data_IF_030384540168
#
_entry.id   IF_030384540168
#
_cell.length_a   1.000
_cell.length_b   1.000
_cell.length_c   1.000
_cell.angle_alpha   90.00
_cell.angle_beta   90.00
_cell.angle_gamma   90.00
#
_symmetry.space_group_name_H-M   'P 1'
#
loop_
_entity.id
_entity.type
_entity.pdbx_description
1 polymer ?
#
# COMPACT_ATOMS: atom_id res chain seq x y z
N UNK A 1 -5.16 14.67 -3.53
CA UNK A 1 -4.84 15.22 -4.53
C UNK A 1 -3.79 14.94 -5.26
N UNK A 2 -3.57 15.59 -6.41
CA UNK A 2 -2.25 15.82 -7.22
C UNK A 2 -1.02 14.98 -6.20
N UNK A 3 -0.68 15.71 -5.41
CA UNK A 3 0.24 15.40 -4.52
C UNK A 3 0.51 13.74 -4.09
N UNK A 4 -0.65 13.38 -3.46
CA UNK A 4 -0.83 11.82 -3.23
C UNK A 4 0.02 11.07 -4.64
N UNK A 5 0.54 11.29 -5.84
CA UNK A 5 0.73 10.75 -6.57
C UNK A 5 2.81 10.71 -6.95
N UNK A 6 3.03 11.62 -5.88
CA UNK A 6 4.54 11.76 -5.53
C UNK A 6 4.99 10.93 -4.30
N UNK A 7 5.38 9.70 -4.24
CA UNK A 7 5.86 8.98 -3.22
C UNK A 7 6.43 9.35 -1.98
N UNK A 8 7.17 10.79 -1.87
CA UNK A 8 7.97 11.08 -1.02
C UNK A 8 7.58 12.66 -1.11
N UNK A 9 6.36 12.98 -1.26
CA UNK A 9 6.02 14.33 -1.09
C UNK A 9 5.96 14.91 0.54
N UNK A 10 6.88 16.10 0.73
CA UNK A 10 7.78 16.85 1.97
C UNK A 10 6.91 17.96 2.22
N UNK A 11 6.72 18.57 1.49
CA UNK A 11 6.48 20.18 1.22
C UNK A 11 5.03 20.14 2.01
N UNK A 12 4.36 19.67 1.84
CA UNK A 12 2.55 19.48 2.84
C UNK A 12 2.49 20.95 2.96
N UNK A 13 2.10 21.74 1.45
CA UNK A 13 1.90 23.39 1.17
C UNK A 13 0.52 23.34 0.72
N UNK A 14 -0.27 22.20 -0.02
CA UNK A 14 -0.98 22.36 -0.68
C UNK A 14 -2.55 22.40 -0.18
N UNK A 15 -3.31 23.36 -0.42
CA UNK A 15 -4.56 23.50 -0.05
C UNK A 15 -5.30 21.85 -0.63
N UNK A 16 -5.94 21.04 0.23
CA UNK A 16 -6.70 20.43 -0.25
C UNK A 16 -8.30 20.67 -1.11
N UNK A 17 -9.13 20.47 -1.69
CA UNK A 17 -9.74 20.66 -2.44
C UNK A 17 -11.24 19.50 -2.24
N UNK A 18 -12.71 19.63 -2.24
CA UNK A 18 -13.45 18.88 -2.28
C UNK A 18 -13.57 18.02 -3.26
N UNK A 19 -13.35 16.91 -2.58
CA UNK A 19 -13.55 15.35 -3.75
C UNK A 19 -11.96 15.37 -3.81
N UNK A 20 -10.93 15.70 -3.07
CA UNK A 20 -9.13 14.95 -3.18
C UNK A 20 -9.19 13.74 -2.32
N UNK A 21 -8.35 12.82 -2.49
CA UNK A 21 -7.79 12.30 -1.83
C UNK A 21 -6.16 12.91 -0.98
N UNK A 22 -6.41 12.16 0.54
CA UNK A 22 -5.41 12.33 1.22
C UNK A 22 -4.61 10.94 1.40
N UNK A 23 -3.27 10.75 1.19
CA UNK A 23 -2.44 9.80 1.39
C UNK A 23 -1.61 10.02 2.46
N UNK A 24 -1.78 9.57 3.98
CA UNK A 24 -0.74 9.79 5.57
C UNK A 24 0.06 8.67 4.63
N UNK A 25 1.07 8.61 5.31
CA UNK A 25 2.52 7.96 5.43
C UNK A 25 2.64 8.43 6.77
N UNK A 26 2.43 7.50 8.32
CA UNK A 26 2.85 7.89 8.81
C UNK A 26 3.55 6.75 10.34
N UNK A 27 4.38 6.72 11.17
CA UNK A 27 4.97 5.75 11.86
C UNK A 27 5.42 6.29 13.06
N UNK A 28 4.58 5.94 14.17
CA UNK A 28 5.36 5.72 15.38
C UNK A 28 6.63 5.08 16.03
N UNK A 29 7.33 5.51 16.18
CA UNK A 29 8.54 4.39 17.25
C UNK A 29 8.11 4.40 18.50
N UNK A 30 8.02 2.96 18.86
CA UNK A 30 8.50 2.47 20.67
C UNK A 30 9.82 1.88 20.94
N UNK A 31 10.33 2.10 22.00
CA UNK A 31 11.61 1.18 21.96
C UNK A 31 12.22 1.03 21.32
N UNK A 32 12.61 2.08 20.28
CA UNK A 32 13.92 2.21 19.25
C UNK A 32 12.69 1.41 17.62
N UNK A 33 11.78 0.62 18.06
CA UNK A 33 11.13 0.19 16.83
C UNK A 33 10.24 1.22 15.93
N UNK A 34 10.21 0.91 14.62
CA UNK A 34 9.31 1.90 14.31
C UNK A 34 8.43 0.94 13.55
N UNK A 35 7.32 1.55 13.48
CA UNK A 35 6.04 1.28 12.57
C UNK A 35 5.91 2.38 11.77
N UNK A 36 5.45 1.48 10.30
CA UNK A 36 5.15 2.47 8.93
C UNK A 36 4.05 2.22 8.48
N UNK A 37 2.71 3.06 8.42
CA UNK A 37 1.61 2.96 7.91
C UNK A 37 1.19 3.61 7.31
N UNK A 38 0.56 3.37 5.95
CA UNK A 38 -0.11 4.08 4.64
C UNK A 38 -1.74 3.69 4.59
N UNK A 39 -2.14 4.83 4.85
CA UNK A 39 -3.88 5.11 4.51
C UNK A 39 -5.00 6.15 3.49
N UNK A 40 -4.69 6.13 3.01
CA UNK A 40 -5.69 6.76 1.73
C UNK A 40 -7.31 7.43 2.11
N UNK A 41 -7.55 9.02 1.98
CA UNK A 41 -8.68 8.96 2.59
C UNK A 41 -9.62 10.02 2.06
N UNK A 42 -10.90 10.04 1.33
CA UNK A 42 -11.32 10.91 1.38
C UNK A 42 -11.19 12.61 1.73
N UNK A 43 -11.22 13.87 1.61
CA UNK A 43 -10.92 15.03 1.99
C UNK A 43 -12.31 15.12 2.31
N UNK A 44 -13.89 14.90 1.85
CA UNK A 44 -14.82 15.44 1.93
C UNK A 44 -15.98 14.03 2.64
N UNK A 45 -15.19 12.99 3.19
CA UNK A 45 -16.00 12.35 4.25
C UNK A 45 -16.21 10.39 2.71
N UNK A 46 -16.38 11.02 1.27
CA UNK A 46 -16.70 10.06 0.59
C UNK A 46 -15.91 9.89 -0.63
N UNK A 47 -15.38 9.05 -1.43
CA UNK A 47 -15.05 8.16 -2.31
C UNK A 47 -15.52 8.82 -3.59
N UNK A 48 -15.30 9.17 -4.61
CA UNK A 48 -15.93 8.98 -6.10
C UNK A 48 -16.00 7.46 -6.38
N UNK A 49 -16.84 7.54 -7.43
CA UNK A 49 -17.15 5.61 -7.86
C UNK A 49 -15.96 5.27 -8.37
N UNK A 50 -14.62 5.86 -8.89
CA UNK A 50 -13.41 6.12 -9.50
C UNK A 50 -12.60 5.49 -8.63
N UNK A 51 -12.04 6.59 -7.69
CA UNK A 51 -11.65 6.29 -6.72
C UNK A 51 -11.69 4.95 -5.83
N UNK A 52 -13.11 4.61 -5.49
CA UNK A 52 -13.65 3.24 -5.07
C UNK A 52 -12.84 2.32 -6.11
N UNK A 53 -12.51 2.51 -7.42
CA UNK A 53 -12.81 1.09 -8.11
C UNK A 53 -10.96 0.99 -7.80
N UNK A 54 -10.46 2.09 -7.75
CA UNK A 54 -8.96 1.75 -7.80
C UNK A 54 -8.19 2.04 -6.44
N UNK A 55 -9.15 2.09 -5.23
CA UNK A 55 -8.89 1.98 -4.33
C UNK A 55 -9.28 0.26 -3.78
N UNK A 56 -9.83 -0.24 -4.09
CA UNK A 56 -10.42 -1.57 -3.82
C UNK A 56 -9.37 -2.60 -4.87
N UNK A 57 -9.34 -1.87 -6.06
CA UNK A 57 -7.72 -3.09 -6.38
C UNK A 57 -6.46 -3.09 -5.82
N UNK A 58 -5.83 -1.65 -5.14
CA UNK A 58 -5.00 -1.61 -4.47
C UNK A 58 -5.20 -2.25 -3.12
N UNK A 59 -6.79 -2.49 -2.36
CA UNK A 59 -7.14 -3.39 -0.84
C UNK A 59 -7.07 -4.65 -1.71
N UNK A 60 -7.47 -5.23 -2.53
CA UNK A 60 -7.24 -6.64 -2.95
C UNK A 60 -5.93 -6.92 -3.12
N UNK A 61 -5.00 -5.96 -4.11
CA UNK A 61 -3.70 -6.30 -4.06
C UNK A 61 -3.11 -6.81 -2.38
N UNK A 62 -3.37 -6.16 -1.38
CA UNK A 62 -2.73 -5.96 -0.15
C UNK A 62 -3.19 -7.29 0.40
N UNK A 63 -4.25 -7.75 0.47
CA UNK A 63 -4.78 -8.77 0.87
C UNK A 63 -4.14 -10.18 0.35
N UNK A 64 -3.75 -10.34 -1.18
CA UNK A 64 -3.28 -11.19 -1.97
C UNK A 64 -1.42 -11.69 -1.59
N UNK A 65 -0.99 -10.14 -1.37
CA UNK A 65 0.06 -9.99 -0.90
C UNK A 65 0.20 -11.12 0.33
N UNK A 66 -0.65 -10.64 1.45
CA UNK A 66 -0.56 -10.74 2.52
C UNK A 66 -0.73 -12.26 2.94
N UNK A 67 -1.65 -12.46 2.07
CA UNK A 67 -2.21 -14.30 1.93
C UNK A 67 -0.90 -15.29 1.42
N UNK A 68 0.30 -14.66 0.97
CA UNK A 68 1.63 -15.58 -0.04
C UNK A 68 2.73 -14.99 1.06
N UNK A 69 2.58 -14.27 2.39
CA UNK A 69 3.88 -13.96 2.83
C UNK A 69 3.64 -14.92 4.01
N UNK A 70 4.82 -15.66 4.03
CA UNK A 70 5.23 -16.96 4.93
C UNK A 70 6.56 -17.32 5.04
N UNK A 71 7.83 -17.31 5.63
CA UNK A 71 8.78 -18.05 5.99
C UNK A 71 8.81 -19.04 4.52
N UNK A 72 10.23 -19.22 3.47
CA UNK A 72 10.47 -19.76 2.90
C UNK A 72 10.36 -19.29 1.92
N UNK A 73 9.38 -17.92 1.10
CA UNK A 73 8.88 -17.79 0.01
C UNK A 73 10.38 -16.54 -0.15
N UNK A 74 10.46 -16.42 -1.66
CA UNK A 74 11.31 -15.18 -1.74
C UNK A 74 11.02 -14.37 -1.81
N UNK A 75 11.33 -13.01 -1.05
CA UNK A 75 11.07 -11.40 -0.80
C UNK A 75 10.68 -10.95 -1.90
N UNK A 76 11.42 -10.97 -3.09
CA UNK A 76 10.81 -10.45 -4.65
C UNK A 76 9.62 -11.05 -4.78
N UNK A 77 9.07 -12.39 -4.88
CA UNK A 77 8.28 -12.74 -5.55
C UNK A 77 6.94 -12.25 -5.15
N UNK A 78 6.83 -11.37 -4.30
CA UNK A 78 5.44 -10.70 -3.05
C UNK A 78 5.12 -9.69 -4.27
N UNK A 79 6.28 -9.10 -4.50
CA UNK A 79 6.23 -7.99 -5.50
C UNK A 79 6.18 -8.23 -7.14
N UNK A 80 6.17 -9.37 -7.76
CA UNK A 80 5.85 -10.08 -8.93
C UNK A 80 3.99 -10.78 -8.48
N UNK A 81 4.15 -11.10 -7.55
CA UNK A 81 2.25 -11.55 -7.39
C UNK A 81 1.64 -10.09 -7.41
N UNK A 82 1.95 -9.30 -7.19
CA UNK A 82 1.18 -8.25 -6.83
C UNK A 82 1.32 -7.45 -8.75
N UNK A 83 2.32 -7.57 -9.01
CA UNK A 83 2.38 -6.95 -10.44
C UNK A 83 1.84 -7.71 -11.81
N UNK A 84 1.45 -9.41 -11.25
CA UNK A 84 0.64 -9.76 -12.09
C UNK A 84 -0.79 -9.40 -11.87
N UNK A 85 -0.77 -9.35 -10.59
CA UNK A 85 -2.17 -9.54 -10.29
C UNK A 85 -2.91 -7.77 -10.80
N UNK A 86 -1.98 -6.79 -10.64
CA UNK A 86 -2.20 -5.14 -11.24
C UNK A 86 -2.30 -5.60 -12.81
N UNK A 87 -1.46 -6.06 -13.28
CA UNK A 87 -1.77 -6.30 -14.72
C UNK A 87 -3.32 -6.90 -14.85
N UNK A 88 -3.85 -7.71 -14.47
CA UNK A 88 -5.25 -7.91 -14.96
C UNK A 88 -6.03 -7.35 -14.53
N UNK A 89 -6.04 -6.44 -12.81
CA UNK A 89 -6.87 -5.59 -12.81
C UNK A 89 -7.23 -4.10 -13.35
N UNK A 90 -6.21 -3.83 -13.82
CA UNK A 90 -6.17 -2.30 -14.66
C UNK A 90 -6.14 -2.55 -15.91
N UNK A 91 -6.14 -3.67 -16.67
CA UNK A 91 -6.58 -3.89 -18.33
C UNK A 91 -7.76 -4.37 -17.94
N UNK A 92 -8.42 -5.07 -17.00
CA UNK A 92 -10.13 -5.20 -16.84
C UNK A 92 -10.89 -3.85 -16.64
N UNK A 93 -10.00 -2.98 -15.85
CA UNK A 93 -10.66 -0.93 -16.05
C UNK A 93 -10.27 -0.78 -17.33
N UNK A 94 -9.63 -0.82 -18.17
CA UNK A 94 -9.06 -0.30 -19.47
C UNK A 94 -8.05 0.62 -19.12
N UNK A 95 -7.47 0.75 -17.74
CA UNK A 95 -6.35 1.61 -17.90
C UNK A 95 -4.81 1.65 -18.45
N UNK A 96 -4.95 -0.13 -18.86
CA UNK A 96 -3.69 -0.39 -19.53
C UNK A 96 -3.98 -0.92 -20.69
N UNK A 97 -2.89 -1.42 -21.69
CA UNK A 97 -3.36 -2.30 -22.91
C UNK A 97 -2.42 -3.53 -22.63
N UNK A 98 -1.39 -3.72 -21.71
CA UNK A 98 -0.54 -4.57 -21.80
C UNK A 98 0.22 -4.33 -19.91
N UNK A 99 0.56 -5.76 -19.77
CA UNK A 99 1.12 -5.79 -18.34
C UNK A 99 2.21 -4.70 -18.37
N UNK A 100 3.20 -4.02 -19.35
CA UNK A 100 4.87 -3.60 -18.79
C UNK A 100 4.54 -2.27 -18.32
N UNK A 101 3.02 -1.96 -18.63
CA UNK A 101 1.97 -0.48 -18.39
C UNK A 101 1.98 -0.40 -16.92
N UNK A 102 2.23 -1.57 -15.85
CA UNK A 102 1.78 -1.58 -14.96
C UNK A 102 2.54 -0.24 -14.17
N UNK A 103 4.22 -0.86 -14.78
CA UNK A 103 5.23 0.16 -13.99
C UNK A 103 5.09 1.64 -14.33
N UNK A 104 3.84 2.19 -15.01
CA UNK A 104 3.50 3.46 -15.40
C UNK A 104 2.67 3.85 -13.87
N UNK A 105 1.58 2.97 -13.39
CA UNK A 105 0.94 3.19 -12.41
C UNK A 105 1.71 2.71 -11.20
N UNK A 106 2.31 1.39 -10.88
CA UNK A 106 2.98 1.52 -9.86
C UNK A 106 4.69 1.09 -9.97
N UNK A 107 5.47 1.87 -9.52
CA UNK A 107 7.01 2.03 -9.57
C UNK A 107 7.58 1.87 -8.27
N UNK A 108 7.19 1.19 -6.81
CA UNK A 108 8.05 0.76 -6.16
C UNK A 108 8.13 -0.46 -5.78
N UNK A 109 8.60 -1.17 -4.51
CA UNK A 109 8.46 -2.26 -3.88
C UNK A 109 7.07 -2.40 -3.14
N UNK A 110 6.76 -3.92 -3.20
CA UNK A 110 5.62 -4.23 -2.30
C UNK A 110 6.00 -4.02 -1.31
N UNK A 111 7.43 -4.33 -0.58
CA UNK A 111 7.59 -4.41 0.71
C UNK A 111 9.11 -4.08 1.24
N UNK A 112 9.33 -3.33 2.41
CA UNK A 112 10.44 -3.71 3.16
C UNK A 112 10.54 -4.02 4.38
N UNK A 113 11.73 -4.48 4.93
CA UNK A 113 11.98 -4.84 6.31
C UNK A 113 11.82 -3.63 7.23
N UNK A 114 11.45 -3.79 8.36
CA UNK A 114 11.12 -2.61 9.38
C UNK A 114 11.72 -3.21 10.65
N UNK A 115 12.14 -2.54 11.61
CA UNK A 115 12.74 -2.38 12.44
C UNK A 115 13.37 -0.72 13.37
N UNK A 116 14.94 -1.32 13.84
CA UNK A 116 15.20 -0.11 14.65
C UNK A 116 15.25 1.10 13.24
N UNK A 117 15.38 1.02 12.03
CA UNK A 117 15.05 1.79 11.41
C UNK A 117 14.17 1.38 10.31
N UNK A 118 12.92 2.55 9.94
CA UNK A 118 12.00 2.55 8.99
C UNK A 118 12.20 1.46 7.61
N UNK A 119 13.34 1.98 7.02
CA UNK A 119 14.18 1.11 5.88
C UNK A 119 14.87 0.05 6.56
N UNK A 120 15.02 -0.63 7.36
CA UNK A 120 15.95 -1.58 8.13
C UNK A 120 16.49 -2.21 7.28
N UNK A 121 17.90 -2.44 8.15
CA UNK A 121 19.12 -3.33 7.06
C UNK A 121 18.46 -4.35 6.86
N UNK A 122 18.82 -5.37 6.08
CA UNK A 122 18.73 -6.60 5.34
C UNK A 122 19.50 -6.50 4.14
N UNK A 123 18.73 -7.94 3.50
CA UNK A 123 18.96 -8.05 2.24
C UNK A 123 17.48 -8.13 1.19
N UNK A 124 17.37 -6.93 1.62
CA UNK A 124 15.99 -6.25 1.04
C UNK A 124 15.76 -7.04 -0.52
N UNK A 125 16.09 -7.43 -1.38
CA UNK A 125 15.47 -8.04 -2.30
C UNK A 125 16.31 -9.71 -2.93
N UNK A 126 16.83 -10.07 -1.50
CA UNK A 126 17.49 -11.39 -2.23
C UNK A 126 17.21 -12.08 -0.73
N UNK A 127 16.89 -13.49 -0.89
CA UNK A 127 16.74 -14.44 -0.28
C UNK A 127 15.38 -14.57 0.81
N UNK A 128 15.14 -15.61 0.95
CA UNK A 128 13.60 -16.00 1.83
C UNK A 128 13.51 -15.34 3.12
N UNK A 129 12.18 -15.54 2.70
CA UNK A 129 11.30 -14.82 4.67
C UNK A 129 11.80 -15.95 5.42
N UNK A 130 11.84 -15.09 6.66
CA UNK A 130 12.54 -16.22 7.51
C UNK A 130 11.01 -15.88 8.77
N UNK A 131 10.89 -17.03 9.33
CA UNK A 131 9.92 -16.61 10.72
C UNK A 131 10.28 -15.64 11.76
N UNK A 132 9.77 -14.69 12.42
CA UNK A 132 9.68 -13.66 12.81
C UNK A 132 10.65 -12.29 12.41
N UNK A 133 10.67 -12.57 11.23
CA UNK A 133 10.65 -11.08 9.92
C UNK A 133 9.30 -10.11 10.23
N UNK A 134 9.86 -8.84 10.68
CA UNK A 134 9.01 -7.74 10.30
C UNK A 134 9.14 -6.76 9.09
N UNK A 135 7.98 -6.57 8.47
CA UNK A 135 8.02 -5.64 6.65
C UNK A 135 6.53 -5.53 6.39
N UNK A 136 6.95 -4.37 5.74
CA UNK A 136 5.73 -3.93 5.25
C UNK A 136 5.24 -4.72 4.45
N UNK A 137 4.13 -4.27 3.95
CA UNK A 137 2.75 -4.86 3.22
C UNK A 137 2.58 -3.50 2.36
N UNK A 138 2.44 -2.83 1.18
CA UNK A 138 2.29 -0.96 0.95
C UNK A 138 1.98 -1.22 -0.46
N UNK A 139 0.99 -1.68 -1.21
CA UNK A 139 0.73 -1.80 -2.62
C UNK A 139 0.39 -0.25 -2.82
N UNK A 140 0.47 0.31 -3.93
CA UNK A 140 -0.22 1.68 -4.10
C UNK A 140 -0.51 1.67 -5.74
N UNK A 141 -1.52 2.37 -5.88
CA UNK A 141 -1.58 2.90 -7.27
C UNK A 141 -1.45 4.47 -7.68
N UNK A 142 -0.84 4.99 -8.24
CA UNK A 142 -0.60 6.69 -8.40
C UNK A 142 -0.75 6.72 -10.27
N UNK A 143 -2.03 7.66 -10.06
CA UNK A 143 -3.00 7.99 -11.63
C UNK A 143 -2.34 9.45 -11.48
N UNK A 144 -1.50 9.99 -12.21
CA UNK A 144 -1.00 10.98 -12.27
C UNK A 144 -1.95 12.01 -12.72
N UNK A 145 -2.33 11.70 -14.17
CA UNK A 145 -3.38 12.27 -15.10
C UNK A 145 -4.77 12.33 -14.56
N UNK A 146 -5.08 11.57 -13.55
CA UNK A 146 -6.37 11.72 -12.37
C UNK A 146 -6.63 12.49 -11.41
N UNK A 147 -4.82 12.33 -11.06
CA UNK A 147 -4.97 13.11 -9.52
C UNK A 147 -4.94 12.16 -8.08
N UNK A 148 -5.17 10.74 -8.71
CA UNK A 148 -5.75 9.76 -7.99
C UNK A 148 -3.81 9.48 -7.18
N UNK A 149 -3.50 9.03 -5.98
CA UNK A 149 -2.77 8.54 -5.63
C UNK A 149 -3.23 7.92 -4.35
N UNK A 150 -3.08 6.08 -4.06
CA UNK A 150 -3.40 5.86 -3.52
C UNK A 150 -2.70 4.25 -2.96
N UNK A 151 -2.42 4.70 -1.52
CA UNK A 151 -1.58 3.21 -0.89
C UNK A 151 -2.63 3.04 0.45
N UNK A 152 -2.12 1.37 0.57
CA UNK A 152 -2.81 0.87 1.76
C UNK A 152 -1.46 0.47 2.13
N UNK A 153 -1.05 0.21 3.63
CA UNK A 153 0.06 -0.35 4.26
C UNK A 153 -0.24 -0.99 5.44
N UNK A 154 0.10 -2.43 5.72
CA UNK A 154 0.32 -2.54 7.42
C UNK A 154 1.69 -3.26 7.39
N UNK A 155 2.05 -3.42 8.50
CA UNK A 155 3.03 -4.24 9.30
C UNK A 155 2.24 -5.43 9.49
N UNK A 156 3.56 -6.43 9.09
CA UNK A 156 3.58 -8.03 9.22
C UNK A 156 4.44 -8.46 10.02
N UNK A 157 4.19 -9.70 10.79
CA UNK A 157 5.22 -10.59 11.45
C UNK A 157 5.25 -11.55 10.26
N UNK A 158 6.21 -12.16 9.89
CA UNK A 158 5.95 -13.32 9.47
C UNK A 158 6.09 -14.64 9.82
N UNK A 159 5.17 -15.66 10.04
CA UNK A 159 5.15 -16.74 10.69
C UNK A 159 5.70 -17.98 9.72
N UNK A 160 5.83 -19.33 10.15
CA UNK A 160 5.84 -20.74 9.58
C UNK A 160 4.70 -20.65 8.35
N UNK A 161 3.75 -20.80 8.82
CA UNK A 161 2.81 -20.99 8.35
C UNK A 161 2.24 -20.05 7.08
N UNK A 162 2.34 -18.89 7.01
CA UNK A 162 1.58 -17.58 7.34
C UNK A 162 2.21 -16.49 7.91
N UNK A 163 1.37 -15.20 7.70
CA UNK A 163 1.80 -13.88 8.70
C UNK A 163 0.47 -13.82 9.60
N UNK A 164 1.37 -12.73 10.41
CA UNK A 164 0.13 -12.02 11.62
C UNK A 164 -0.12 -10.48 11.05
N UNK A 165 -1.04 -9.95 10.89
CA UNK A 165 -1.01 -8.38 10.18
C UNK A 165 -1.36 -7.61 11.49
N UNK A 166 0.50 -6.79 12.08
CA UNK A 166 0.00 -5.99 13.34
C UNK A 166 -0.73 -4.83 13.74
N UNK A 167 -0.92 -4.45 12.43
CA UNK A 167 -1.67 -3.18 12.06
C UNK A 167 -3.12 -3.32 11.93
N UNK A 168 -4.01 -5.10 12.32
CA UNK A 168 -4.86 -5.19 12.19
C UNK A 168 -6.48 -4.14 11.84
N UNK A 169 -5.99 -3.84 13.21
CA UNK A 169 -7.10 -2.81 14.12
C UNK A 169 -7.27 -1.20 13.14
N UNK A 170 -6.31 -0.71 12.68
CA UNK A 170 -6.62 0.36 11.63
C UNK A 170 -7.56 0.12 10.36
N UNK A 171 -8.43 1.10 10.42
CA UNK A 171 -9.88 1.02 9.49
C UNK A 171 -8.94 0.81 8.09
N UNK A 172 -9.62 0.07 6.86
CA UNK A 172 -9.16 0.32 5.62
C UNK A 172 -9.21 -0.44 4.68
N UNK A 173 -11.03 -0.36 4.79
CA UNK A 173 -12.46 -0.26 4.01
C UNK A 173 -12.52 0.34 3.49
N UNK A 174 -13.13 0.74 2.54
CA UNK A 174 -14.15 1.85 1.51
C UNK A 174 -15.50 2.32 2.67
N UNK A 175 -15.53 1.25 3.43
CA UNK A 175 -17.05 1.37 3.97
C UNK A 175 -16.56 1.66 5.25
N UNK A 176 -16.03 1.26 6.09
CA UNK A 176 -15.52 1.36 7.31
C UNK A 176 -14.87 3.20 7.34
N UNK A 177 -13.98 3.45 6.09
CA UNK A 177 -13.46 4.47 6.21
C UNK A 177 -14.42 5.87 6.12
N UNK A 178 -15.39 5.88 4.66
CA UNK A 178 -16.68 6.56 4.91
C UNK A 178 -17.79 6.53 6.04
N UNK A 179 -17.78 5.55 7.00
CA UNK A 179 -18.57 5.30 7.93
C UNK A 179 -17.62 6.09 9.05
N UNK A 180 -16.62 5.84 9.28
CA UNK A 180 -15.93 6.61 10.17
C UNK A 180 -15.84 8.07 10.03
N UNK A 181 -15.58 8.70 9.11
CA UNK A 181 -15.95 10.18 8.48
C UNK A 181 -17.20 10.82 8.12
N UNK A 182 -18.28 9.91 8.73
CA UNK A 182 -19.51 10.79 8.86
C UNK A 182 -19.50 11.40 10.01
N UNK A 183 -19.71 12.81 9.74
CA UNK A 183 -20.01 14.14 10.54
C UNK A 183 -21.59 14.38 10.66
#
# INVERSE_FOLDING_TARGET
GKNATVLHYSDNNSKTEDGDLILFDVGAQYEYYNGDISRTFPVNGKFTDRQKTIYNIVLEGQKIVIDKAKAGIEFKSLNCILKDYYAKALSKIGLISNAEEVNKYYYHGVSHLLGLETHDVGRHNEGLLKSGMVMTVEPGLYIAEEGIGIRIEDNILIENNGCRVLSKDIIKTVEDIEDFMKW
#
